data_IF_022032748566
#
_entry.id   IF_022032748566
#
_cell.length_a   1.000
_cell.length_b   1.000
_cell.length_c   1.000
_cell.angle_alpha   90.00
_cell.angle_beta   90.00
_cell.angle_gamma   90.00
#
_symmetry.space_group_name_H-M   'P 1'
#
loop_
_entity.id
_entity.type
_entity.pdbx_description
1 polymer ?
2 non-polymer ?
3 non-polymer ?
4 water ?
#
# COMPACT_ATOMS: atom_id res chain seq x y z
N UNK A 1 -22.20 -22.58 -3.09
CA UNK A 1 -21.39 -21.33 -3.11
C UNK A 1 -20.53 -21.27 -4.36
N UNK A 2 -20.83 -22.15 -5.32
CA UNK A 2 -20.09 -22.20 -6.57
C UNK A 2 -20.23 -20.87 -7.31
N UNK A 3 -21.43 -20.30 -7.27
CA UNK A 3 -21.72 -19.04 -7.93
C UNK A 3 -20.75 -17.94 -7.49
N UNK A 4 -20.45 -17.90 -6.20
CA UNK A 4 -19.55 -16.89 -5.65
C UNK A 4 -18.15 -17.01 -6.23
N UNK A 5 -17.58 -18.21 -6.22
CA UNK A 5 -16.25 -18.42 -6.77
C UNK A 5 -16.19 -18.01 -8.24
N UNK A 6 -17.19 -18.43 -9.01
CA UNK A 6 -17.25 -18.10 -10.44
C UNK A 6 -17.29 -16.59 -10.67
N UNK A 7 -17.95 -15.87 -9.77
CA UNK A 7 -18.04 -14.42 -9.90
C UNK A 7 -16.70 -13.79 -9.51
N UNK A 8 -16.09 -14.32 -8.46
CA UNK A 8 -14.80 -13.80 -8.00
C UNK A 8 -13.79 -13.94 -9.13
N UNK A 9 -13.87 -15.07 -9.82
CA UNK A 9 -12.97 -15.35 -10.93
C UNK A 9 -13.21 -14.39 -12.10
N UNK A 10 -14.47 -14.10 -12.38
CA UNK A 10 -14.84 -13.20 -13.47
C UNK A 10 -14.34 -11.78 -13.22
N UNK A 11 -14.53 -11.29 -12.00
CA UNK A 11 -14.10 -9.95 -11.65
C UNK A 11 -12.57 -9.78 -11.72
N UNK A 12 -11.83 -10.76 -11.22
CA UNK A 12 -10.37 -10.71 -11.25
C UNK A 12 -9.91 -10.64 -12.70
N UNK A 13 -10.51 -11.48 -13.54
CA UNK A 13 -10.15 -11.54 -14.96
C UNK A 13 -10.18 -10.18 -15.64
N UNK A 14 -11.08 -9.30 -15.19
CA UNK A 14 -11.22 -7.97 -15.79
C UNK A 14 -10.17 -6.92 -15.40
N UNK A 15 -9.46 -7.16 -14.29
CA UNK A 15 -8.43 -6.23 -13.83
C UNK A 15 -7.23 -6.20 -14.78
N UNK A 16 -6.60 -5.02 -14.94
CA UNK A 16 -5.44 -4.96 -15.83
C UNK A 16 -4.28 -5.79 -15.27
N UNK A 17 -3.40 -6.24 -16.14
CA UNK A 17 -2.28 -7.07 -15.70
C UNK A 17 -1.34 -6.37 -14.73
N UNK A 18 -1.30 -5.04 -14.75
CA UNK A 18 -0.40 -4.31 -13.84
C UNK A 18 -0.91 -4.04 -12.42
N UNK A 19 -2.05 -4.62 -12.04
CA UNK A 19 -2.56 -4.42 -10.69
C UNK A 19 -1.74 -5.22 -9.68
N UNK A 20 -1.41 -4.61 -8.54
CA UNK A 20 -0.65 -5.28 -7.50
C UNK A 20 -1.46 -6.34 -6.76
N UNK A 21 -0.87 -7.52 -6.56
CA UNK A 21 -1.56 -8.58 -5.82
C UNK A 21 -0.89 -8.88 -4.48
N UNK A 22 0.34 -8.41 -4.29
CA UNK A 22 1.02 -8.57 -2.99
C UNK A 22 2.13 -7.51 -2.87
N UNK A 23 2.46 -7.15 -1.62
CA UNK A 23 3.52 -6.17 -1.33
C UNK A 23 4.07 -6.54 0.06
N UNK A 24 5.36 -6.87 0.11
CA UNK A 24 6.04 -7.31 1.34
C UNK A 24 7.36 -6.56 1.54
N UNK A 25 7.64 -6.13 2.77
CA UNK A 25 8.87 -5.38 3.05
C UNK A 25 10.12 -6.28 3.09
N UNK A 26 11.12 -5.87 2.31
CA UNK A 26 12.38 -6.59 2.18
C UNK A 26 13.51 -6.04 3.06
N UNK A 27 13.44 -4.74 3.40
CA UNK A 27 14.48 -4.12 4.22
C UNK A 27 14.07 -2.69 4.57
N UNK A 28 14.87 -2.02 5.41
CA UNK A 28 14.62 -0.60 5.73
C UNK A 28 15.97 0.09 5.52
N UNK A 29 15.96 1.34 5.08
CA UNK A 29 17.20 2.09 4.87
C UNK A 29 17.16 3.44 5.60
N UNK A 30 18.25 3.79 6.29
CA UNK A 30 18.33 5.07 6.99
C UNK A 30 18.86 6.20 6.08
N UNK A 31 18.15 7.31 6.04
CA UNK A 31 18.57 8.46 5.24
C UNK A 31 19.07 9.49 6.25
N UNK A 32 20.40 9.59 6.36
CA UNK A 32 21.07 10.48 7.31
C UNK A 32 21.02 11.95 6.94
N UNK A 33 21.37 12.79 7.91
CA UNK A 33 21.39 14.22 7.71
C UNK A 33 21.03 14.99 8.97
N UNK A 34 20.91 16.30 8.82
CA UNK A 34 20.52 17.17 9.93
C UNK A 34 19.46 16.43 10.72
N UNK A 35 18.51 15.88 9.97
CA UNK A 35 17.41 15.10 10.52
C UNK A 35 17.37 13.84 9.67
N UNK A 36 17.30 12.67 10.30
CA UNK A 36 17.25 11.44 9.52
C UNK A 36 15.84 10.86 9.54
N UNK A 37 15.54 10.03 8.54
CA UNK A 37 14.24 9.36 8.47
C UNK A 37 14.51 8.00 7.86
N UNK A 38 13.52 7.11 7.91
CA UNK A 38 13.69 5.78 7.36
C UNK A 38 12.77 5.50 6.18
N UNK A 39 13.27 4.71 5.24
CA UNK A 39 12.54 4.35 4.03
C UNK A 39 12.34 2.83 4.00
N UNK A 40 11.12 2.39 3.67
CA UNK A 40 10.81 0.96 3.59
C UNK A 40 11.02 0.48 2.15
N UNK A 41 11.76 -0.62 1.98
CA UNK A 41 12.03 -1.21 0.65
C UNK A 41 10.98 -2.31 0.50
N UNK A 42 10.10 -2.15 -0.48
CA UNK A 42 8.94 -3.03 -0.66
C UNK A 42 8.94 -3.79 -1.98
N UNK A 43 8.79 -5.12 -1.90
CA UNK A 43 8.75 -5.97 -3.09
C UNK A 43 7.28 -6.16 -3.50
N UNK A 44 6.94 -5.74 -4.72
CA UNK A 44 5.57 -5.82 -5.26
C UNK A 44 5.46 -6.88 -6.37
N UNK A 45 4.37 -7.66 -6.36
CA UNK A 45 4.11 -8.65 -7.43
C UNK A 45 2.76 -8.25 -8.05
N UNK A 46 2.63 -8.34 -9.38
CA UNK A 46 1.40 -7.98 -10.07
C UNK A 46 0.68 -9.20 -10.65
N UNK A 47 -0.56 -8.97 -11.06
CA UNK A 47 -1.39 -10.02 -11.65
C UNK A 47 -0.69 -10.64 -12.87
N UNK A 48 -0.03 -9.81 -13.66
CA UNK A 48 0.64 -10.28 -14.86
C UNK A 48 1.97 -10.99 -14.66
N UNK A 49 2.42 -11.10 -13.41
CA UNK A 49 3.67 -11.78 -13.15
C UNK A 49 4.93 -10.94 -12.93
N UNK A 50 4.82 -9.62 -12.93
CA UNK A 50 6.00 -8.77 -12.69
C UNK A 50 6.36 -8.75 -11.21
N UNK A 51 7.64 -8.53 -10.92
CA UNK A 51 8.13 -8.44 -9.54
C UNK A 51 9.19 -7.34 -9.53
N UNK A 52 9.01 -6.36 -8.63
CA UNK A 52 9.93 -5.21 -8.56
C UNK A 52 9.93 -4.53 -7.19
N UNK A 53 10.87 -3.61 -7.00
CA UNK A 53 10.97 -2.88 -5.72
C UNK A 53 10.49 -1.43 -5.84
N UNK A 54 9.91 -0.92 -4.75
CA UNK A 54 9.54 0.51 -4.65
C UNK A 54 10.09 0.95 -3.29
N UNK A 55 10.26 2.26 -3.11
CA UNK A 55 10.82 2.76 -1.85
C UNK A 55 9.87 3.82 -1.29
N UNK A 56 9.32 3.57 -0.10
CA UNK A 56 8.34 4.50 0.50
C UNK A 56 8.59 4.78 1.99
N UNK A 57 8.48 6.05 2.40
CA UNK A 57 8.63 6.41 3.82
C UNK A 57 7.24 6.50 4.48
N UNK A 58 7.18 6.41 5.81
CA UNK A 58 5.88 6.43 6.50
C UNK A 58 4.99 7.63 6.15
N UNK A 59 5.53 8.84 6.04
CA UNK A 59 4.61 9.95 5.75
C UNK A 59 3.92 9.84 4.38
N UNK A 60 4.49 9.07 3.45
CA UNK A 60 3.83 8.85 2.15
C UNK A 60 2.63 7.90 2.39
N UNK A 61 2.79 6.90 3.26
CA UNK A 61 1.69 5.98 3.63
C UNK A 61 0.55 6.77 4.30
N UNK A 62 0.91 7.67 5.22
CA UNK A 62 -0.12 8.42 5.96
C UNK A 62 -0.90 9.35 5.02
N UNK A 63 -0.22 9.99 4.07
CA UNK A 63 -0.90 10.87 3.12
C UNK A 63 -1.86 10.06 2.25
N UNK A 64 -1.48 8.82 1.88
CA UNK A 64 -2.38 8.00 1.06
C UNK A 64 -3.62 7.63 1.90
N UNK A 65 -3.41 7.19 3.13
CA UNK A 65 -4.55 6.75 3.96
C UNK A 65 -5.52 7.91 4.20
N UNK A 66 -4.98 9.12 4.33
CA UNK A 66 -5.86 10.28 4.56
C UNK A 66 -6.81 10.47 3.38
N UNK A 67 -6.31 10.24 2.16
CA UNK A 67 -7.13 10.35 0.96
C UNK A 67 -8.21 9.26 0.95
N UNK A 68 -7.82 8.03 1.27
CA UNK A 68 -8.78 6.92 1.25
C UNK A 68 -9.90 7.14 2.27
N UNK A 69 -9.56 7.65 3.45
CA UNK A 69 -10.58 7.88 4.47
C UNK A 69 -11.59 8.94 4.03
N UNK A 70 -11.12 9.97 3.33
CA UNK A 70 -12.00 11.04 2.84
C UNK A 70 -12.93 10.55 1.73
N UNK A 71 -12.46 9.56 0.98
CA UNK A 71 -13.23 9.01 -0.13
C UNK A 71 -14.09 7.79 0.17
N UNK A 72 -13.63 6.93 1.07
CA UNK A 72 -14.31 5.69 1.36
C UNK A 72 -14.61 5.41 2.84
N UNK A 73 -14.22 6.33 3.71
CA UNK A 73 -14.43 6.14 5.14
C UNK A 73 -15.78 6.60 5.69
N UNK A 74 -15.98 6.52 7.02
CA UNK A 74 -17.20 6.91 7.75
C UNK A 74 -17.64 8.36 7.53
N UNK A 75 -16.70 9.29 7.62
CA UNK A 75 -17.01 10.71 7.43
C UNK A 75 -16.99 11.10 5.95
N UNK A 76 -16.98 10.10 5.08
CA UNK A 76 -16.97 10.32 3.65
C UNK A 76 -18.39 10.48 3.13
N UNK A 77 -18.78 11.71 2.87
CA UNK A 77 -20.12 11.99 2.36
C UNK A 77 -20.24 11.54 0.90
N UNK A 78 -20.17 10.22 0.70
CA UNK A 78 -20.26 9.61 -0.62
C UNK A 78 -20.68 8.14 -0.45
N UNK A 79 -21.50 7.92 0.57
CA UNK A 79 -22.04 6.61 0.96
C UNK A 79 -21.92 5.42 0.00
N UNK A 80 -22.24 5.62 -1.27
CA UNK A 80 -22.18 4.53 -2.25
C UNK A 80 -20.86 3.75 -2.28
N UNK A 81 -19.74 4.45 -2.20
CA UNK A 81 -18.43 3.79 -2.25
C UNK A 81 -17.84 3.41 -0.90
N UNK A 82 -18.59 3.63 0.18
CA UNK A 82 -18.10 3.30 1.51
C UNK A 82 -17.77 1.82 1.70
N UNK A 83 -16.71 1.53 2.47
CA UNK A 83 -16.32 0.16 2.78
C UNK A 83 -15.42 0.14 4.02
N UNK A 84 -15.08 -1.05 4.51
CA UNK A 84 -14.23 -1.14 5.70
C UNK A 84 -12.74 -1.07 5.34
N UNK A 85 -12.12 0.06 5.63
CA UNK A 85 -10.69 0.26 5.33
C UNK A 85 -9.82 -0.27 6.48
N UNK A 86 -8.60 -0.79 6.17
CA UNK A 86 -7.76 -1.27 7.27
C UNK A 86 -7.19 -0.06 7.98
N UNK A 87 -6.84 -0.20 9.25
CA UNK A 87 -6.28 0.93 9.97
C UNK A 87 -4.76 0.96 9.79
N UNK A 88 -4.22 2.14 9.51
CA UNK A 88 -2.77 2.30 9.35
C UNK A 88 -2.12 2.50 10.72
N UNK A 89 -0.96 1.87 10.95
CA UNK A 89 -0.25 2.02 12.23
C UNK A 89 -0.15 3.54 12.48
N UNK A 90 -0.36 3.97 13.72
CA UNK A 90 -0.38 5.40 14.03
C UNK A 90 0.94 6.17 14.11
N UNK A 91 0.83 7.49 14.04
CA UNK A 91 2.00 8.35 14.15
C UNK A 91 2.60 8.18 15.53
N UNK A 92 3.92 8.38 15.62
CA UNK A 92 4.64 8.29 16.88
C UNK A 92 5.48 9.59 16.88
N UNK A 93 5.08 10.55 17.71
CA UNK A 93 5.76 11.84 17.74
C UNK A 93 7.22 11.86 18.17
N UNK A 94 7.57 11.13 19.22
CA UNK A 94 8.95 11.11 19.70
C UNK A 94 9.44 9.69 20.00
N UNK A 95 10.76 9.50 19.99
CA UNK A 95 11.30 8.18 20.27
C UNK A 95 12.47 7.83 19.36
N UNK A 96 13.02 6.63 19.52
CA UNK A 96 14.16 6.19 18.70
C UNK A 96 13.67 5.83 17.29
N UNK A 97 14.01 6.64 16.29
CA UNK A 97 13.53 6.41 14.92
C UNK A 97 13.76 5.02 14.29
N UNK A 98 14.93 4.43 14.51
CA UNK A 98 15.21 3.11 13.96
C UNK A 98 14.35 2.01 14.60
N UNK A 99 14.05 2.13 15.89
CA UNK A 99 13.23 1.14 16.57
C UNK A 99 11.77 1.29 16.13
N UNK A 100 11.35 2.54 15.93
CA UNK A 100 9.99 2.80 15.48
C UNK A 100 9.80 2.14 14.11
N UNK A 101 10.78 2.34 13.22
CA UNK A 101 10.72 1.74 11.88
C UNK A 101 10.68 0.20 11.92
N UNK A 102 11.54 -0.42 12.73
CA UNK A 102 11.55 -1.89 12.84
C UNK A 102 10.20 -2.44 13.32
N UNK A 103 9.59 -1.78 14.30
CA UNK A 103 8.29 -2.18 14.84
C UNK A 103 7.20 -2.07 13.76
N UNK A 104 7.33 -1.09 12.86
CA UNK A 104 6.37 -0.91 11.77
C UNK A 104 6.44 -1.94 10.63
N UNK A 105 7.52 -2.71 10.53
CA UNK A 105 7.59 -3.70 9.43
C UNK A 105 6.41 -4.68 9.43
N UNK A 106 6.19 -5.46 10.51
CA UNK A 106 5.03 -6.37 10.46
C UNK A 106 3.68 -5.65 10.40
N UNK A 107 3.58 -4.49 11.04
CA UNK A 107 2.33 -3.72 11.04
C UNK A 107 2.00 -3.17 9.63
N UNK A 108 3.01 -2.70 8.90
CA UNK A 108 2.77 -2.19 7.55
C UNK A 108 2.54 -3.35 6.58
N UNK A 109 3.15 -4.50 6.84
CA UNK A 109 2.92 -5.67 5.98
C UNK A 109 1.42 -6.05 6.07
N UNK A 110 0.86 -6.05 7.29
CA UNK A 110 -0.56 -6.37 7.51
C UNK A 110 -1.46 -5.33 6.83
N UNK A 111 -1.14 -4.04 7.00
CA UNK A 111 -1.92 -2.98 6.37
C UNK A 111 -1.93 -3.13 4.83
N UNK A 112 -0.77 -3.40 4.21
CA UNK A 112 -0.76 -3.54 2.75
C UNK A 112 -1.53 -4.78 2.28
N UNK A 113 -1.41 -5.88 3.02
CA UNK A 113 -2.15 -7.12 2.67
C UNK A 113 -3.65 -6.83 2.65
N UNK A 114 -4.13 -6.14 3.69
CA UNK A 114 -5.55 -5.83 3.81
C UNK A 114 -6.02 -4.85 2.73
N UNK A 115 -5.20 -3.86 2.42
CA UNK A 115 -5.54 -2.89 1.39
C UNK A 115 -5.72 -3.54 0.00
N UNK A 116 -4.86 -4.49 -0.35
CA UNK A 116 -4.92 -5.10 -1.67
C UNK A 116 -6.06 -6.12 -1.84
N UNK A 117 -6.78 -6.37 -0.75
CA UNK A 117 -7.94 -7.28 -0.74
C UNK A 117 -9.26 -6.49 -0.74
N UNK A 118 -9.20 -5.17 -0.89
CA UNK A 118 -10.42 -4.32 -0.90
C UNK A 118 -11.19 -4.38 -2.23
N UNK A 119 -12.41 -3.82 -2.27
CA UNK A 119 -13.20 -3.84 -3.52
C UNK A 119 -12.50 -3.20 -4.71
N UNK A 120 -12.90 -3.61 -5.92
CA UNK A 120 -12.32 -3.10 -7.15
C UNK A 120 -12.27 -1.57 -7.28
N UNK A 121 -13.29 -0.86 -6.78
CA UNK A 121 -13.28 0.59 -6.90
C UNK A 121 -12.21 1.26 -6.04
N UNK A 122 -11.71 0.54 -5.03
CA UNK A 122 -10.64 1.08 -4.19
C UNK A 122 -9.31 0.68 -4.85
N UNK A 123 -9.19 -0.58 -5.25
CA UNK A 123 -7.96 -1.04 -5.92
C UNK A 123 -7.63 -0.18 -7.14
N UNK A 124 -8.66 0.28 -7.83
CA UNK A 124 -8.51 1.09 -9.03
C UNK A 124 -8.43 2.60 -8.78
N UNK A 125 -8.49 3.01 -7.51
CA UNK A 125 -8.37 4.43 -7.19
C UNK A 125 -7.01 4.88 -7.76
N UNK A 126 -6.97 6.02 -8.44
CA UNK A 126 -5.73 6.48 -9.07
C UNK A 126 -4.55 6.66 -8.11
N UNK A 127 -4.81 7.09 -6.87
CA UNK A 127 -3.72 7.27 -5.91
C UNK A 127 -3.19 5.93 -5.37
N UNK A 128 -4.06 4.94 -5.22
CA UNK A 128 -3.63 3.61 -4.78
C UNK A 128 -2.74 3.02 -5.89
N UNK A 129 -3.17 3.14 -7.15
CA UNK A 129 -2.36 2.61 -8.26
C UNK A 129 -0.99 3.31 -8.32
N UNK A 130 -0.98 4.64 -8.19
CA UNK A 130 0.30 5.40 -8.21
C UNK A 130 1.24 4.98 -7.06
N UNK A 131 0.68 4.73 -5.87
CA UNK A 131 1.49 4.34 -4.71
C UNK A 131 2.23 3.03 -4.97
N UNK A 132 1.59 2.09 -5.66
CA UNK A 132 2.26 0.81 -5.93
C UNK A 132 3.08 0.68 -7.24
N UNK A 133 2.95 1.64 -8.16
CA UNK A 133 3.73 1.65 -9.42
C UNK A 133 5.18 2.05 -9.10
N UNK A 134 6.12 1.74 -9.99
CA UNK A 134 7.51 2.19 -9.81
C UNK A 134 7.66 3.63 -10.30
N UNK A 135 8.09 4.54 -9.42
CA UNK A 135 8.35 5.92 -9.81
C UNK A 135 9.67 5.87 -10.60
N UNK A 136 10.04 6.96 -11.29
CA UNK A 136 11.30 6.97 -12.04
C UNK A 136 12.52 6.70 -11.15
N UNK A 137 12.46 7.12 -9.88
CA UNK A 137 13.58 6.90 -8.97
C UNK A 137 13.62 5.45 -8.50
N UNK A 138 12.46 4.84 -8.30
CA UNK A 138 12.43 3.43 -7.89
C UNK A 138 13.08 2.55 -8.99
N UNK A 139 12.65 2.75 -10.24
CA UNK A 139 13.12 1.93 -11.37
C UNK A 139 14.55 2.12 -11.84
N UNK A 140 15.17 3.25 -11.50
CA UNK A 140 16.57 3.46 -11.90
C UNK A 140 17.55 2.81 -10.94
N UNK A 141 17.08 2.30 -9.80
CA UNK A 141 18.00 1.62 -8.86
C UNK A 141 18.26 0.19 -9.34
N UNK A 142 19.43 -0.37 -9.02
CA UNK A 142 19.70 -1.79 -9.33
C UNK A 142 19.41 -2.55 -8.03
N UNK A 143 18.41 -3.47 -8.01
CA UNK A 143 18.08 -4.24 -6.79
C UNK A 143 19.30 -4.98 -6.23
X LIG B 1 5.21 12.17 11.53
X LIG B 1 5.50 11.59 10.12
X LIG B 1 6.75 10.63 10.19
X LIG B 1 6.49 9.48 11.23
X LIG B 1 6.22 10.09 12.63
X LIG B 1 4.97 11.03 12.56
X LIG B 1 4.02 12.97 11.44
X LIG B 1 4.37 10.88 9.66
X LIG B 1 6.96 10.15 8.86
X LIG B 1 7.63 8.61 11.32
X LIG B 1 5.96 9.05 13.57
X LIG B 1 4.74 11.59 13.85
X LIG B 1 4.00 14.54 11.22
X LIG B 1 2.64 14.90 10.46
X LIG B 1 5.26 15.03 10.43
X LIG B 1 3.99 15.22 12.68
X LIG B 1 8.41 9.78 8.25
X LIG B 1 9.01 8.55 9.04
X LIG B 1 9.35 11.04 8.45
X LIG B 1 8.21 9.41 6.71
X LIG B 1 2.80 15.38 13.42
X LIG B 1 2.46 16.86 13.31
X LIG B 1 3.10 17.67 14.47
X LIG B 1 2.42 18.89 16.45
X LIG B 1 1.56 20.08 16.91
X LIG B 1 2.25 21.15 17.77
X LIG B 1 1.38 22.39 18.00
X LIG B 1 0.52 17.42 11.90
X LIG B 1 -0.89 17.99 12.03
X LIG B 1 -0.96 19.52 12.16
X LIG B 1 -1.14 19.96 13.61
X LIG B 1 1.04 17.08 13.16
X LIG B 1 2.21 18.60 15.11
X LIG B 1 3.33 18.42 17.17
X LIG B 1 1.17 17.57 10.87
X LIG C 1 19.49 -0.75 7.71
X LIG C 1 20.78 -1.44 7.03
X LIG C 1 19.48 0.46 8.40
X LIG C 1 18.89 0.33 9.60
X LIG C 1 19.92 1.34 7.69
X LIG C 1 20.53 2.03 6.43
#
# INVERSE_FOLDING_TARGET
AVAQQLRAESDFEQLPDDVAISANIADIEEKRGFTSHFVFVIEVKTKGGSKYLIYRRYRQFHALQSKLEERFGPDSKSSALACTLPTLPAKVYVGVKQEIAEMRIPALNAYMKSLLSLPVWVLMDEDVRIFFYQSPYDSEQVP
PIB C1 C2 C3 C4 C5 C6 O1 O2 O3 O4 O5 O6 P1 O11 O12 O13 P3 O31 O32 O33 C7 C8 C9 C10 C11 C12 C13 C14 C15 C16 C17 O14 O15 O16 O17
GOL C1 O1 C2 O2 C3 O3
#
